data_IF_168643234047
#
_entry.id   IF_168643234047
#
_cell.length_a   1.000
_cell.length_b   1.000
_cell.length_c   1.000
_cell.angle_alpha   90.00
_cell.angle_beta   90.00
_cell.angle_gamma   90.00
#
_symmetry.space_group_name_H-M   'P 1'
#
loop_
_entity.id
_entity.type
_entity.pdbx_description
1 polymer ?
#
# COMPACT_ATOMS: atom_id res chain seq x y z
N UNK A 1 6.75 -27.60 -7.91
CA UNK A 1 5.93 -26.34 -8.59
C UNK A 1 5.69 -26.39 -6.69
N UNK A 2 6.13 -25.25 -5.97
CA UNK A 2 5.44 -24.96 -4.91
C UNK A 2 4.26 -23.91 -5.08
N UNK A 3 3.27 -24.18 -4.68
CA UNK A 3 1.85 -23.58 -5.01
C UNK A 3 1.59 -22.62 -4.47
N UNK A 4 1.72 -20.96 -5.12
CA UNK A 4 1.48 -20.18 -4.23
C UNK A 4 0.17 -19.83 -3.44
N UNK A 5 0.20 -19.05 -2.55
CA UNK A 5 -1.37 -19.47 -1.94
C UNK A 5 -2.10 -18.12 -2.32
N UNK A 6 -3.18 -17.99 -1.99
CA UNK A 6 -4.23 -17.03 -3.28
C UNK A 6 -4.15 -16.00 -2.70
N UNK A 7 -4.28 -15.58 -1.59
CA UNK A 7 -3.94 -14.22 -1.26
C UNK A 7 -2.38 -13.79 -1.21
N UNK A 8 -1.38 -14.40 -2.09
CA UNK A 8 -0.06 -14.12 -1.77
C UNK A 8 0.17 -13.31 -3.43
N UNK A 9 0.40 -12.16 -4.26
CA UNK A 9 0.72 -11.73 -5.43
C UNK A 9 1.90 -11.08 -5.43
N UNK A 10 2.10 -10.98 -6.71
CA UNK A 10 3.45 -10.30 -7.51
C UNK A 10 2.69 -9.61 -8.42
N UNK A 11 3.32 -8.24 -8.11
CA UNK A 11 3.14 -7.10 -8.89
C UNK A 11 3.74 -6.45 -9.97
N UNK A 12 5.21 -6.91 -9.85
CA UNK A 12 5.96 -6.71 -11.48
C UNK A 12 6.38 -7.78 -11.46
N UNK A 13 7.90 -8.40 -12.08
CA UNK A 13 8.80 -9.17 -12.50
C UNK A 13 9.89 -8.68 -11.88
N UNK A 14 10.54 -9.92 -11.31
CA UNK A 14 11.75 -9.38 -10.31
C UNK A 14 10.87 -8.48 -8.78
N UNK A 15 10.02 -8.87 -8.35
CA UNK A 15 9.39 -7.85 -7.24
C UNK A 15 9.49 -9.06 -6.00
N UNK A 16 8.75 -8.07 -4.90
CA UNK A 16 8.82 -8.85 -3.66
C UNK A 16 7.17 -9.45 -3.72
N UNK A 17 6.66 -10.40 -2.66
CA UNK A 17 5.67 -10.79 -2.79
C UNK A 17 4.74 -9.68 -1.80
N UNK A 18 3.58 -9.68 -2.43
CA UNK A 18 2.94 -8.92 -1.58
C UNK A 18 1.37 -9.04 -0.78
N UNK A 19 1.35 -9.20 0.19
CA UNK A 19 0.27 -10.48 0.64
C UNK A 19 -1.10 -9.54 0.88
N UNK A 20 -2.11 -10.32 0.59
CA UNK A 20 -3.94 -9.54 1.32
C UNK A 20 -4.08 -10.13 2.12
N UNK A 21 -3.60 -9.42 3.52
CA UNK A 21 -4.30 -10.03 4.96
C UNK A 21 -5.97 -9.85 5.13
N UNK A 22 -6.81 -8.74 4.36
CA UNK A 22 -7.63 -8.72 4.06
C UNK A 22 -8.29 -7.92 2.81
N UNK A 23 -9.00 -9.13 2.78
CA UNK A 23 -9.75 -9.31 1.65
C UNK A 23 -11.17 -8.18 1.04
N UNK A 24 -11.49 -7.50 0.30
CA UNK A 24 -12.32 -6.74 0.06
C UNK A 24 -13.97 -7.72 0.28
N UNK A 25 -13.61 -9.13 -0.56
CA UNK A 25 -14.62 -9.85 -0.60
C UNK A 25 -15.19 -9.82 0.38
N UNK A 26 -13.94 -10.29 2.11
CA UNK A 26 -14.44 -11.19 3.24
C UNK A 26 -15.20 -9.81 3.88
N UNK A 27 -15.44 -8.27 3.58
CA UNK A 27 -16.06 -7.36 4.26
C UNK A 27 -16.46 -6.42 3.69
N UNK A 28 -17.22 -7.34 2.61
CA UNK A 28 -18.48 -6.64 1.67
C UNK A 28 -18.36 -5.19 0.76
N UNK A 29 -16.55 -5.33 0.99
CA UNK A 29 -16.30 -4.43 -0.15
C UNK A 29 -16.03 -2.87 0.28
N UNK A 30 -15.94 -2.98 2.03
CA UNK A 30 -15.29 -1.82 2.80
C UNK A 30 -14.18 -1.20 2.44
N UNK A 31 -13.03 -2.16 1.85
CA UNK A 31 -11.63 -1.53 1.41
C UNK A 31 -10.93 -3.03 1.53
N UNK A 32 -9.59 -2.89 1.37
CA UNK A 32 -8.58 -4.28 1.70
C UNK A 32 -7.35 -3.57 2.26
N UNK A 33 -6.54 -4.73 2.96
CA UNK A 33 -5.40 -4.48 3.43
C UNK A 33 -4.27 -5.65 2.58
N UNK A 34 -2.84 -5.15 2.75
CA UNK A 34 -2.10 -6.10 2.49
C UNK A 34 -0.66 -5.32 3.23
N UNK A 35 0.13 -6.48 2.99
CA UNK A 35 1.85 -6.24 3.49
C UNK A 35 2.52 -5.95 2.42
N UNK A 36 3.49 -5.80 2.64
CA UNK A 36 4.75 -6.52 1.65
C UNK A 36 6.22 -5.99 2.97
N UNK A 37 7.09 -6.56 1.47
CA UNK A 37 8.71 -6.76 2.77
C UNK A 37 9.13 -5.48 1.42
N UNK A 38 9.79 -4.62 2.29
CA UNK A 38 10.62 -3.88 1.27
C UNK A 38 11.82 -4.00 1.63
N UNK A 39 13.16 -4.62 0.23
CA UNK A 39 14.50 -5.19 0.76
C UNK A 39 15.13 -3.78 1.16
N UNK A 40 16.53 -3.70 1.27
CA UNK A 40 17.30 -2.59 1.28
C UNK A 40 17.40 -1.33 0.07
N UNK A 41 17.00 -0.40 0.62
CA UNK A 41 17.07 0.70 -0.88
C UNK A 41 15.73 0.62 -1.51
N UNK A 42 14.79 -0.44 -1.38
CA UNK A 42 14.05 -0.89 -2.35
C UNK A 42 12.69 0.67 -2.69
N UNK A 43 12.34 0.69 -2.90
CA UNK A 43 11.00 1.58 -3.07
C UNK A 43 9.78 1.16 -4.17
N UNK A 44 8.40 1.50 -3.77
CA UNK A 44 7.42 1.09 -4.79
C UNK A 44 7.22 2.00 -5.70
N UNK A 45 6.07 1.96 -6.57
CA UNK A 45 5.83 2.28 -7.57
C UNK A 45 5.44 4.12 -6.94
N UNK A 46 5.30 5.24 -7.67
CA UNK A 46 4.82 6.11 -7.41
C UNK A 46 3.49 6.04 -8.09
N UNK A 47 2.44 6.37 -7.13
CA UNK A 47 1.00 6.56 -7.63
C UNK A 47 0.26 7.46 -6.61
N UNK A 48 -1.10 7.95 -7.16
CA UNK A 48 -2.04 7.73 -6.85
C UNK A 48 -3.49 7.34 -7.25
N UNK A 49 -4.60 7.52 -6.04
CA UNK A 49 -5.58 6.87 -5.91
C UNK A 49 -6.85 7.81 -5.99
N UNK A 50 -7.98 7.89 -6.91
CA UNK A 50 -8.51 8.77 -7.58
C UNK A 50 -9.81 8.77 -6.58
N UNK A 51 -10.02 7.41 -6.49
CA UNK A 51 -11.17 7.22 -4.83
C UNK A 51 -10.37 6.47 -3.70
N UNK A 52 -9.68 6.13 -3.50
CA UNK A 52 -9.51 5.05 -2.05
C UNK A 52 -7.96 6.22 -1.13
N UNK A 53 -8.73 6.75 -0.01
CA UNK A 53 -7.42 7.07 0.60
C UNK A 53 -6.95 5.49 1.25
N UNK A 54 -6.04 5.94 1.71
CA UNK A 54 -4.36 4.96 2.24
C UNK A 54 -3.90 5.76 3.69
N UNK A 55 -3.97 4.47 4.60
CA UNK A 55 -3.56 4.22 5.53
C UNK A 55 -1.94 3.23 5.14
N UNK A 56 -0.76 3.58 5.52
CA UNK A 56 0.56 3.28 5.44
C UNK A 56 0.98 3.50 6.98
N UNK A 57 1.35 2.15 7.24
CA UNK A 57 1.78 1.48 8.27
C UNK A 57 3.67 1.03 8.18
N UNK A 58 4.24 1.86 8.84
CA UNK A 58 5.73 0.91 9.51
C UNK A 58 4.88 -0.12 9.84
N UNK A 59 5.19 -1.48 9.80
CA UNK A 59 5.04 -2.48 10.80
C UNK A 59 5.90 -3.14 11.38
N UNK A 60 7.27 -3.12 10.99
CA UNK A 60 8.61 -3.15 11.11
C UNK A 60 9.76 -2.81 10.22
N UNK A 61 10.60 -2.19 10.88
CA UNK A 61 11.58 -1.58 10.27
C UNK A 61 11.71 -0.11 9.85
N UNK A 62 11.97 0.83 9.40
CA UNK A 62 11.65 2.40 9.33
C UNK A 62 11.25 2.19 7.48
N UNK A 63 10.14 3.77 7.16
CA UNK A 63 9.96 3.70 5.74
C UNK A 63 9.75 5.34 5.77
N UNK A 64 9.86 5.48 4.68
CA UNK A 64 10.22 7.02 4.19
C UNK A 64 8.68 7.00 3.23
N UNK A 65 7.37 8.00 3.78
CA UNK A 65 6.42 7.79 3.07
C UNK A 65 6.78 9.52 2.02
N UNK A 66 6.86 9.68 0.58
CA UNK A 66 7.01 10.71 -0.06
C UNK A 66 5.40 11.49 -0.74
N UNK A 67 4.77 12.11 -0.10
CA UNK A 67 3.63 12.71 -1.06
C UNK A 67 3.96 14.11 -1.55
N UNK A 68 3.72 13.96 -3.09
CA UNK A 68 3.98 14.98 -3.96
C UNK A 68 5.23 15.34 -3.73
N UNK A 69 5.40 16.46 -4.05
CA UNK A 69 7.46 17.16 -4.57
C UNK A 69 8.41 17.29 -3.66
N UNK A 70 7.88 17.63 -2.14
CA UNK A 70 8.20 17.98 -1.39
C UNK A 70 8.20 17.54 0.03
N UNK A 71 7.43 16.93 0.28
CA UNK A 71 6.47 16.32 1.01
C UNK A 71 6.95 15.00 1.66
N UNK A 72 7.59 14.66 2.81
CA UNK A 72 8.51 13.72 3.20
C UNK A 72 8.40 13.38 4.43
N UNK A 73 7.43 11.99 5.28
CA UNK A 73 7.86 11.59 6.59
C UNK A 73 8.74 10.24 6.41
N UNK A 74 9.12 10.22 7.47
CA UNK A 74 9.52 8.66 7.88
C UNK A 74 8.88 8.17 9.23
N UNK A 75 8.15 7.13 9.04
CA UNK A 75 7.57 6.26 9.84
C UNK A 75 8.53 5.56 10.46
N UNK A 76 8.68 4.88 11.71
CA UNK A 76 9.16 3.99 12.02
C UNK A 76 8.24 2.99 12.68
N UNK A 77 8.70 1.59 12.82
CA UNK A 77 7.61 0.60 13.37
C UNK A 77 6.22 0.87 14.60
N UNK A 78 5.20 0.88 14.18
CA UNK A 78 4.22 1.20 15.09
C UNK A 78 3.24 2.43 14.60
N UNK A 79 4.43 3.35 13.51
CA UNK A 79 3.94 4.43 13.03
C UNK A 79 3.20 4.40 12.12
N UNK A 80 2.30 5.11 11.92
CA UNK A 80 1.18 5.08 10.58
C UNK A 80 1.26 6.58 10.13
N UNK A 81 0.70 6.87 8.77
CA UNK A 81 0.29 8.06 8.25
C UNK A 81 -1.24 7.92 6.96
N UNK A 82 -1.91 8.45 7.04
CA UNK A 82 -3.13 8.81 6.28
C UNK A 82 -2.80 9.43 5.03
N UNK A 83 -3.03 8.31 3.69
CA UNK A 83 -2.73 9.07 2.37
C UNK A 83 -4.23 9.20 1.60
N UNK A 84 -4.65 11.28 1.89
CA UNK A 84 -6.13 11.04 1.16
C UNK A 84 -6.34 10.51 -0.37
N UNK A 85 -7.08 11.00 -1.00
CA UNK A 85 -7.25 10.54 -2.11
C UNK A 85 -6.62 11.79 -3.01
N UNK A 86 -6.87 11.26 -4.53
CA UNK A 86 -5.65 12.05 -5.27
C UNK A 86 -4.29 12.94 -5.12
N UNK A 87 -3.82 11.86 -3.90
CA UNK A 87 -2.42 12.15 -3.45
C UNK A 87 -1.49 11.37 -4.14
N UNK A 88 -0.91 11.80 -4.75
CA UNK A 88 0.29 11.25 -5.22
C UNK A 88 1.27 10.99 -4.18
N UNK A 89 2.01 9.80 -4.02
CA UNK A 89 2.86 9.13 -3.10
C UNK A 89 4.07 8.30 -3.83
N UNK A 90 4.57 8.06 -2.82
CA UNK A 90 5.72 6.65 -2.72
C UNK A 90 6.34 6.27 -1.67
N UNK A 91 6.63 4.79 -1.27
CA UNK A 91 6.81 4.67 -0.30
C UNK A 91 8.66 3.78 -0.42
N UNK A 92 9.47 4.24 0.32
CA UNK A 92 10.81 4.02 0.12
C UNK A 92 11.36 3.16 1.22
N UNK A 93 11.93 2.42 1.49
CA UNK A 93 12.83 2.10 2.74
C UNK A 93 13.49 2.64 3.39
N UNK A 94 13.82 2.85 4.44
CA UNK A 94 14.58 3.89 5.31
C UNK A 94 15.38 2.95 6.32
N UNK A 95 16.53 3.13 6.55
CA UNK A 95 17.14 3.21 7.99
C UNK A 95 18.43 1.66 7.20
N UNK A 96 18.59 0.67 8.18
CA UNK A 96 20.10 -0.04 8.08
C UNK A 96 19.02 -1.91 7.64
N UNK A 97 18.04 -1.64 7.71
CA UNK A 97 17.12 -3.03 8.10
C UNK A 97 15.82 -3.20 6.92
N UNK A 98 15.64 -4.11 6.24
CA UNK A 98 14.57 -4.53 5.72
C UNK A 98 13.32 -4.19 6.22
N UNK A 99 12.46 -3.43 5.60
CA UNK A 99 10.69 -2.78 6.20
C UNK A 99 9.99 -3.73 5.75
N UNK A 100 8.76 -4.06 6.85
CA UNK A 100 7.50 -4.45 6.29
C UNK A 100 6.71 -3.40 6.57
N UNK A 101 5.69 -3.22 5.46
CA UNK A 101 4.80 -1.75 5.04
C UNK A 101 3.46 -2.84 5.36
N UNK A 102 2.73 -1.83 6.13
CA UNK A 102 1.05 -2.43 6.12
C UNK A 102 0.34 -1.38 4.80
N UNK A 103 -0.39 -1.85 4.48
CA UNK A 103 -0.78 -0.90 3.60
C UNK A 103 -3.28 -0.88 3.91
N UNK A 104 -3.74 -0.23 3.93
CA UNK A 104 -4.97 -0.52 3.85
C UNK A 104 -5.77 0.41 3.07
N UNK A 105 -6.47 0.23 2.43
CA UNK A 105 -6.73 1.03 0.83
C UNK A 105 -8.34 0.91 0.98
N UNK A 106 -9.08 2.00 1.03
CA UNK A 106 -10.86 2.21 1.43
C UNK A 106 -11.36 3.27 0.17
N UNK A 107 -12.53 3.09 -0.50
CA UNK A 107 -13.28 1.62 -0.73
C UNK A 107 -12.53 0.92 -1.09
N UNK A 108 -12.80 -0.57 -1.00
CA UNK A 108 -12.47 -2.18 -1.02
C UNK A 108 -12.02 -2.18 -2.88
N UNK A 109 -12.27 -1.34 -4.19
CA UNK A 109 -12.34 -1.75 -5.77
C UNK A 109 -10.99 -1.52 -6.45
N UNK A 110 -9.91 -1.03 -5.67
CA UNK A 110 -8.28 -1.73 -6.22
C UNK A 110 -7.81 -2.80 -6.15
N UNK A 111 -8.48 -3.57 -5.39
CA UNK A 111 -7.66 -4.86 -4.75
C UNK A 111 -7.93 -5.94 -6.04
N UNK A 112 -9.02 -5.59 -6.94
CA UNK A 112 -9.23 -6.22 -8.34
C UNK A 112 -7.85 -6.16 -9.20
N UNK A 113 -7.85 -4.57 -9.43
CA UNK A 113 -6.58 -4.48 -10.10
C UNK A 113 -5.21 -5.12 -9.81
N UNK A 114 -5.17 -5.16 -8.59
CA UNK A 114 -3.72 -5.72 -7.95
C UNK A 114 -4.05 -7.24 -8.40
N UNK A 115 -4.54 -8.15 -8.14
CA UNK A 115 -5.04 -9.24 -8.67
C UNK A 115 -5.19 -9.77 -9.85
N UNK A 116 -5.58 -8.58 -10.46
CA UNK A 116 -5.29 -8.98 -12.58
C UNK A 116 -4.15 -8.71 -12.87
N UNK A 117 -3.58 -7.63 -11.85
CA UNK A 117 -2.44 -7.75 -12.60
C UNK A 117 -1.44 -8.45 -12.33
N UNK A 118 -1.32 -9.41 -11.05
CA UNK A 118 -0.89 -10.64 -10.46
C UNK A 118 -1.07 -11.85 -11.86
N UNK A 119 -2.28 -11.86 -12.15
CA UNK A 119 -2.23 -12.74 -13.53
C UNK A 119 -1.55 -12.46 -14.79
N UNK A 120 -1.61 -11.26 -14.99
CA UNK A 120 -0.78 -10.80 -16.34
C UNK A 120 0.65 -10.62 -16.05
N UNK A 121 1.36 -10.95 -14.82
CA UNK A 121 2.85 -10.81 -14.31
C UNK A 121 2.78 -12.82 -15.08
N UNK A 122 1.93 -13.04 -14.28
CA UNK A 122 2.19 -14.80 -14.15
C UNK A 122 1.95 -15.31 -15.63
N UNK A 123 1.57 -14.58 -16.57
CA UNK A 123 0.69 -15.17 -18.01
C UNK A 123 1.93 -14.63 -18.99
N UNK A 124 2.03 -12.91 -19.31
CA UNK A 124 2.21 -12.24 -20.30
C UNK A 124 3.28 -11.35 -20.22
N UNK A 125 4.09 -11.10 -18.74
CA UNK A 125 5.36 -10.54 -18.43
C UNK A 125 4.15 -9.14 -18.14
N UNK A 126 5.19 -8.07 -18.05
CA UNK A 126 4.73 -7.12 -17.77
C UNK A 126 5.01 -5.68 -18.58
N UNK A 127 3.80 -5.32 -19.25
CA UNK A 127 3.40 -3.99 -20.00
C UNK A 127 3.42 -2.62 -19.44
N UNK A 128 3.94 -1.60 -19.63
CA UNK A 128 4.07 -0.50 -18.76
C UNK A 128 2.65 0.10 -19.25
N UNK A 129 2.45 0.30 -20.37
CA UNK A 129 1.16 0.27 -21.00
C UNK A 129 -0.42 -0.37 -20.64
N UNK A 130 0.13 -1.61 -20.27
CA UNK A 130 -1.15 -2.89 -20.01
C UNK A 130 -1.49 -2.34 -18.63
N UNK A 131 -0.16 -2.11 -17.64
CA UNK A 131 -0.49 -1.92 -16.51
C UNK A 131 -1.46 -0.53 -16.41
N UNK A 132 -0.66 0.39 -16.71
CA UNK A 132 -0.86 1.54 -16.82
C UNK A 132 -2.36 1.54 -17.19
N UNK A 133 -3.20 1.32 -18.50
CA UNK A 133 -4.42 1.25 -18.65
C UNK A 133 -5.34 0.17 -18.28
N UNK A 134 -4.59 -0.65 -17.17
CA UNK A 134 -5.24 -1.30 -16.17
C UNK A 134 -5.32 -0.35 -14.88
N UNK A 135 -4.82 0.04 -14.21
CA UNK A 135 -4.80 0.77 -12.80
C UNK A 135 -5.79 2.30 -13.16
N UNK A 136 -5.69 2.70 -14.86
CA UNK A 136 -6.27 3.78 -14.86
C UNK A 136 -8.24 3.42 -14.83
N UNK A 137 -8.15 2.24 -15.41
CA UNK A 137 -10.12 1.56 -15.07
C UNK A 137 -10.00 1.37 -13.51
N UNK A 138 -9.35 1.34 -12.78
CA UNK A 138 -9.62 1.77 -10.93
C UNK A 138 -9.34 2.73 -10.56
N UNK A 139 -9.00 3.66 -11.26
CA UNK A 139 -8.81 5.06 -10.62
C UNK A 139 -7.55 5.55 -9.91
N UNK A 140 -6.28 4.64 -10.68
CA UNK A 140 -5.44 5.02 -9.87
C UNK A 140 -4.40 5.11 -11.35
N UNK A 141 -3.24 6.18 -10.92
CA UNK A 141 -2.57 6.83 -11.69
C UNK A 141 -1.34 6.12 -11.66
N UNK A 142 -0.46 5.63 -12.41
CA UNK A 142 0.93 5.52 -12.40
C UNK A 142 2.01 6.41 -13.26
N UNK A 143 2.68 7.10 -12.44
CA UNK A 143 3.70 8.08 -13.56
C UNK A 143 4.77 8.70 -11.90
N UNK A 144 6.16 8.12 -12.60
CA UNK A 144 6.74 9.03 -11.73
C UNK A 144 6.71 10.36 -11.70
N UNK A 145 6.75 11.12 -12.47
CA UNK A 145 6.10 12.97 -12.77
C UNK A 145 5.22 12.90 -11.64
N UNK A 146 4.22 12.72 -11.42
CA UNK A 146 2.90 12.28 -10.67
C UNK A 146 3.69 12.60 -8.90
N UNK A 147 4.48 12.45 -8.77
CA UNK A 147 5.18 12.77 -7.44
C UNK A 147 6.49 14.26 -7.45
N UNK A 148 6.19 14.96 -8.54
CA UNK A 148 6.70 15.78 -9.06
C UNK A 148 5.66 17.40 -8.92
N UNK A 149 4.37 17.13 -8.93
CA UNK A 149 3.53 17.74 -9.26
C UNK A 149 2.86 18.03 -7.33
N UNK A 150 2.48 19.53 -7.65
CA UNK A 150 1.80 19.74 -6.45
C UNK A 150 2.34 20.05 -5.03
N UNK A 151 1.85 21.00 -4.23
CA UNK A 151 2.15 21.46 -3.34
C UNK A 151 1.27 20.51 -2.14
N UNK A 152 1.65 19.36 -1.29
CA UNK A 152 0.92 18.57 -0.69
C UNK A 152 1.45 18.42 0.42
N UNK A 153 0.94 18.75 1.53
CA UNK A 153 1.43 18.98 3.00
C UNK A 153 2.35 17.79 3.29
N UNK A 154 3.04 17.36 4.35
CA UNK A 154 3.73 16.28 4.44
C UNK A 154 2.36 15.81 5.80
N UNK A 155 2.52 14.71 4.98
CA UNK A 155 1.74 13.83 5.83
C UNK A 155 1.77 13.63 7.49
N UNK A 156 1.03 13.82 7.94
CA UNK A 156 0.97 13.96 10.07
C UNK A 156 0.80 12.34 9.94
N UNK A 157 1.98 12.08 10.39
CA UNK A 157 2.64 10.51 11.24
C UNK A 157 2.16 10.79 12.64
N UNK A 158 1.38 9.37 12.83
CA UNK A 158 0.87 9.40 14.27
C UNK A 158 1.01 7.96 14.43
N UNK A 159 0.47 7.30 15.35
CA UNK A 159 0.56 6.29 15.76
C UNK A 159 -0.94 5.24 14.93
N UNK A 160 -0.22 4.28 14.81
CA UNK A 160 -1.58 3.33 13.89
C UNK A 160 -2.23 3.45 14.98
N UNK A 161 -2.85 3.36 15.82
CA UNK A 161 -4.23 3.20 16.92
C UNK A 161 -5.02 4.40 16.99
N UNK A 162 -4.30 5.46 16.45
CA UNK A 162 -4.96 7.08 15.84
C UNK A 162 -5.03 7.05 14.84
N UNK A 163 -4.57 6.65 13.95
CA UNK A 163 -4.64 6.42 12.33
C UNK A 163 -5.96 6.10 12.08
N UNK A 164 -6.16 4.51 12.72
CA UNK A 164 -6.93 3.47 12.73
C UNK A 164 -8.41 3.76 12.88
N UNK A 165 -8.53 4.83 13.36
CA UNK A 165 -9.82 5.52 13.86
C UNK A 165 -10.57 6.10 12.27
N UNK A 166 -9.97 6.25 11.53
CA UNK A 166 -10.30 6.81 9.69
C UNK A 166 -10.88 5.71 9.09
N UNK A 167 -10.58 4.17 9.05
CA UNK A 167 -10.67 3.31 9.00
C UNK A 167 -12.32 2.95 8.91
N UNK A 168 -13.00 1.95 8.01
CA UNK A 168 -14.47 1.89 7.46
C UNK A 168 -14.04 0.96 8.78
N UNK A 169 -15.40 0.90 9.92
CA UNK A 169 -15.23 -0.03 11.36
C UNK A 169 -14.77 -1.93 11.06
N UNK A 170 -15.49 -2.03 10.03
CA UNK A 170 -15.37 -3.58 9.40
C UNK A 170 -14.06 -4.02 8.52
N UNK A 171 -12.89 -2.92 8.58
CA UNK A 171 -11.72 -3.01 8.09
C UNK A 171 -10.43 -2.60 9.36
N UNK A 172 -11.18 -1.81 10.13
CA UNK A 172 -10.51 -1.70 11.27
C UNK A 172 -10.17 -2.89 12.17
N UNK A 173 -11.18 -3.70 12.63
CA UNK A 173 -11.77 -4.67 13.50
C UNK A 173 -10.96 -5.81 12.87
N UNK A 174 -11.04 -6.14 11.32
CA UNK A 174 -10.18 -6.94 11.12
C UNK A 174 -8.76 -6.76 10.76
N UNK A 175 -8.15 -5.63 10.87
CA UNK A 175 -7.00 -5.09 10.51
C UNK A 175 -6.09 -5.46 11.85
N UNK A 176 -6.69 -5.06 12.82
CA UNK A 176 -6.33 -5.26 14.21
C UNK A 176 -6.31 -6.48 14.41
N UNK A 177 -6.91 -7.31 14.45
CA UNK A 177 -6.41 -8.64 14.46
C UNK A 177 -5.56 -9.36 13.52
N UNK A 178 -5.25 -9.41 12.30
CA UNK A 178 -4.34 -9.44 11.66
C UNK A 178 -2.96 -9.16 11.60
N UNK A 179 -3.15 -7.66 12.16
CA UNK A 179 -1.38 -7.29 12.75
C UNK A 179 -1.36 -7.09 13.96
N UNK A 180 -1.70 -8.22 14.92
CA UNK A 180 -1.24 -7.38 16.07
C UNK A 180 0.02 -8.08 16.51
N UNK A 181 0.34 -8.92 15.92
CA UNK A 181 1.88 -9.08 16.25
C UNK A 181 3.12 -8.01 15.81
N UNK A 182 2.75 -7.42 15.15
CA UNK A 182 3.59 -6.22 14.72
C UNK A 182 3.37 -4.61 15.63
N UNK A 183 2.40 -4.83 16.22
CA UNK A 183 1.43 -3.50 16.27
C UNK A 183 1.80 -3.64 18.36
N UNK A 184 1.74 -2.31 18.99
CA UNK A 184 1.81 -2.28 20.52
C UNK A 184 0.78 -3.02 20.94
N UNK A 185 0.88 -3.52 22.18
CA UNK A 185 -1.15 -4.11 22.78
C UNK A 185 -1.80 -3.02 22.89
N UNK A 186 -3.40 -3.35 23.14
CA UNK A 186 -4.38 -2.29 23.03
C UNK A 186 -4.37 -1.79 24.42
#
# INVERSE_FOLDING_TARGET
MMTKAADQLLLYPGGYPVFIDVPQRQIGGAGTALRFALPLRAVNFPLSHARESKLVVALAGELTLRAGARAHAVLRAGQAALVPPDTAHRIAQHGDRPAVVGVALWPGTVEDAFRTLDRMVEQRGFEHAAVAALFARYGVQWDAAITQQGHVRVPDVTTFRAASRALPPALGERLAACWHEWLPPA
#
